data_IF_121342385222
#
_entry.id   IF_121342385222
#
_cell.length_a   1.000
_cell.length_b   1.000
_cell.length_c   1.000
_cell.angle_alpha   90.00
_cell.angle_beta   90.00
_cell.angle_gamma   90.00
#
_symmetry.space_group_name_H-M   'P 1'
#
loop_
_entity.id
_entity.type
_entity.pdbx_description
1 polymer ?
#
# COMPACT_ATOMS: atom_id res chain seq x y z
N UNK A 1 16.39 14.36 13.53
CA UNK A 1 15.87 13.90 14.73
C UNK A 1 14.14 13.02 13.96
N UNK A 2 14.19 12.09 13.80
CA UNK A 2 13.04 11.36 12.50
C UNK A 2 11.68 11.95 13.74
N UNK A 3 10.78 12.53 13.41
CA UNK A 3 9.36 12.59 13.55
C UNK A 3 8.77 11.65 14.00
N UNK A 4 8.87 10.47 12.93
CA UNK A 4 8.49 9.08 13.08
C UNK A 4 9.06 8.73 13.80
N UNK A 5 7.81 7.85 14.55
CA UNK A 5 7.90 6.86 15.30
C UNK A 5 8.18 4.94 15.19
N UNK A 6 9.05 4.17 15.60
CA UNK A 6 9.48 2.87 15.19
C UNK A 6 8.16 2.26 14.35
N UNK A 7 6.78 2.83 14.95
CA UNK A 7 5.62 1.91 14.18
C UNK A 7 5.57 2.72 12.81
N UNK A 8 5.39 4.22 13.06
CA UNK A 8 5.40 4.64 11.61
C UNK A 8 6.36 4.64 10.21
N UNK A 9 7.68 4.28 10.94
CA UNK A 9 8.70 3.80 9.98
C UNK A 9 8.81 2.60 9.54
N UNK A 10 8.24 1.57 10.27
CA UNK A 10 8.07 0.28 9.58
C UNK A 10 6.99 0.21 8.69
N UNK A 11 5.72 0.74 8.77
CA UNK A 11 4.94 1.05 7.91
C UNK A 11 5.33 1.34 6.77
N UNK A 12 5.91 2.80 6.46
CA UNK A 12 6.31 3.38 5.54
C UNK A 12 7.28 2.23 4.51
N UNK A 13 7.90 1.82 5.45
CA UNK A 13 8.99 0.19 4.87
C UNK A 13 8.20 -0.44 3.99
N UNK A 14 7.25 -1.17 4.99
CA UNK A 14 6.10 -1.97 4.29
C UNK A 14 5.72 -1.50 3.01
N UNK A 15 5.00 -0.02 3.35
CA UNK A 15 3.89 0.21 2.24
C UNK A 15 5.06 0.36 0.76
N UNK A 16 6.34 1.00 0.78
CA UNK A 16 7.29 1.13 -0.08
C UNK A 16 7.56 -0.77 -1.09
N UNK A 17 7.83 -1.14 0.29
CA UNK A 17 7.88 -2.45 -0.46
C UNK A 17 6.65 -3.20 -1.32
N UNK A 18 5.50 -2.77 -0.97
CA UNK A 18 4.20 -3.23 -1.96
C UNK A 18 4.14 -2.81 -3.45
N UNK A 19 4.75 -1.16 -3.26
CA UNK A 19 5.20 -0.88 -4.58
C UNK A 19 6.55 -1.18 -5.18
N UNK A 20 6.97 -1.90 -5.09
CA UNK A 20 8.25 -2.94 -5.47
C UNK A 20 7.85 -3.73 -6.64
N UNK A 21 8.17 -3.45 -8.33
CA UNK A 21 7.65 -4.53 -8.93
C UNK A 21 7.68 -6.03 -8.44
N UNK A 22 9.42 -6.11 -7.87
CA UNK A 22 9.22 -7.46 -7.80
C UNK A 22 8.61 -7.93 -6.73
N UNK A 23 8.34 -7.40 -6.01
CA UNK A 23 7.19 -7.79 -4.49
C UNK A 23 5.65 -8.05 -5.12
N UNK A 24 5.06 -6.97 -6.00
CA UNK A 24 3.78 -6.79 -6.29
C UNK A 24 3.74 -8.26 -7.60
N UNK A 25 4.70 -8.62 -8.73
CA UNK A 25 4.79 -9.99 -9.15
C UNK A 25 4.61 -11.25 -8.13
N UNK A 26 5.16 -11.25 -7.08
CA UNK A 26 5.19 -12.50 -6.32
C UNK A 26 3.42 -12.50 -5.26
N UNK A 27 2.72 -13.09 -5.67
CA UNK A 27 1.64 -13.46 -4.97
C UNK A 27 2.06 -13.83 -2.79
N UNK A 28 3.02 -14.44 -2.59
CA UNK A 28 3.91 -14.98 -1.70
C UNK A 28 3.82 -13.69 -0.93
N UNK A 29 5.18 -12.95 -1.74
CA UNK A 29 5.59 -11.39 -1.04
C UNK A 29 4.49 -10.66 -0.92
N UNK A 30 3.11 -10.70 -1.36
CA UNK A 30 2.10 -9.37 -1.41
C UNK A 30 1.43 -9.85 -0.17
N UNK A 31 1.20 -11.10 -0.37
CA UNK A 31 0.19 -11.83 1.02
C UNK A 31 0.49 -11.73 1.89
N UNK A 32 1.80 -11.90 1.89
CA UNK A 32 2.91 -11.94 3.50
C UNK A 32 2.79 -10.27 4.10
N UNK A 33 2.23 -9.01 3.38
CA UNK A 33 2.31 -8.41 3.65
C UNK A 33 0.89 -7.46 3.76
N UNK A 34 -0.56 -8.38 3.29
CA UNK A 34 -1.53 -8.21 3.47
C UNK A 34 -2.29 -8.58 4.64
N UNK A 35 -3.14 -8.08 5.35
CA UNK A 35 -4.23 -8.46 6.46
C UNK A 35 -5.28 -9.69 5.81
N UNK A 36 -5.56 -10.41 6.48
CA UNK A 36 -6.74 -11.52 6.24
C UNK A 36 -7.61 -10.82 5.38
N UNK A 37 -8.16 -9.69 6.08
CA UNK A 37 -9.54 -9.14 6.10
C UNK A 37 -8.82 -7.96 4.67
N UNK A 38 -7.69 -7.85 4.48
CA UNK A 38 -7.36 -6.58 3.14
C UNK A 38 -8.85 -6.33 2.79
N UNK A 39 -8.59 -5.18 2.71
CA UNK A 39 -9.67 -4.48 1.61
C UNK A 39 -9.35 -3.40 1.11
N UNK A 40 -9.58 -2.98 -0.45
CA UNK A 40 -9.21 -1.14 -0.90
C UNK A 40 -10.23 -1.23 -2.00
N UNK A 41 -10.09 0.38 -1.96
CA UNK A 41 -10.69 0.96 -3.14
C UNK A 41 -9.76 1.57 -4.09
N UNK A 42 -9.65 0.86 -5.08
CA UNK A 42 -8.42 1.43 -6.38
C UNK A 42 -8.81 2.55 -7.23
N UNK A 43 -7.77 2.99 -7.66
CA UNK A 43 -8.53 4.30 -8.22
C UNK A 43 -9.51 4.17 -9.55
N UNK A 44 -10.15 3.02 -9.68
CA UNK A 44 -10.85 3.05 -10.67
C UNK A 44 -12.50 2.79 -9.71
N UNK A 45 -12.39 2.98 -8.69
CA UNK A 45 -13.39 2.92 -7.64
C UNK A 45 -13.63 1.55 -7.65
N UNK A 46 -13.14 0.50 -8.29
CA UNK A 46 -13.61 -0.99 -7.59
C UNK A 46 -13.01 -1.18 -6.32
N UNK A 47 -13.92 -2.46 -5.49
CA UNK A 47 -13.31 -3.19 -4.77
C UNK A 47 -12.71 -3.62 -4.74
N UNK A 48 -11.87 -4.05 -3.89
CA UNK A 48 -10.62 -5.46 -3.92
C UNK A 48 -10.52 -5.61 -2.37
N UNK A 49 -10.66 -7.19 -2.58
CA UNK A 49 -10.22 -8.14 -1.19
C UNK A 49 -8.55 -8.79 -1.69
N UNK A 50 -8.22 -9.54 -0.26
CA UNK A 50 -7.03 -9.77 -0.50
C UNK A 50 -6.62 -10.99 -1.36
N UNK A 51 -7.61 -12.13 -1.85
CA UNK A 51 -7.82 -13.11 -2.25
C UNK A 51 -7.80 -12.08 -4.03
N UNK A 52 -8.69 -10.98 -4.46
CA UNK A 52 -8.56 -10.29 -5.61
C UNK A 52 -7.83 -9.33 -6.27
N UNK A 53 -7.13 -8.80 -4.99
CA UNK A 53 -5.75 -8.14 -5.27
C UNK A 53 -4.58 -8.60 -5.40
N UNK A 54 -4.36 -9.71 -4.82
CA UNK A 54 -3.28 -10.82 -4.99
C UNK A 54 -3.25 -11.44 -5.86
N UNK A 55 -4.75 -12.03 -6.79
CA UNK A 55 -4.71 -12.76 -8.12
C UNK A 55 -4.47 -11.67 -9.66
N UNK A 56 -4.75 -10.46 -9.43
CA UNK A 56 -4.91 -9.37 -9.97
C UNK A 56 -3.27 -8.71 -10.55
N UNK A 57 -2.57 -8.39 -8.98
CA UNK A 57 -1.35 -7.89 -9.77
C UNK A 57 -0.24 -9.66 -10.00
N UNK A 58 -0.90 -10.18 -9.62
CA UNK A 58 -0.03 -11.53 -10.23
C UNK A 58 -0.18 -11.55 -11.88
N UNK A 59 -1.23 -11.80 -12.03
CA UNK A 59 -2.02 -11.78 -13.25
C UNK A 59 -1.45 -10.62 -14.32
N UNK A 60 -1.15 -9.27 -13.94
CA UNK A 60 -0.26 -8.42 -14.60
C UNK A 60 0.65 -8.74 -14.90
N UNK A 61 1.54 -9.15 -14.28
CA UNK A 61 3.07 -9.37 -14.70
C UNK A 61 3.75 -8.49 -14.52
N UNK A 62 5.19 -8.14 -15.28
CA UNK A 62 6.14 -7.13 -15.57
C UNK A 62 5.75 -6.06 -16.07
N UNK A 63 4.37 -6.13 -17.01
CA UNK A 63 3.89 -5.22 -18.31
C UNK A 63 3.30 -4.19 -17.42
N UNK A 64 2.48 -4.41 -16.22
CA UNK A 64 2.03 -2.93 -15.50
C UNK A 64 2.95 -2.24 -14.97
N UNK A 65 3.87 -3.04 -14.68
CA UNK A 65 4.71 -1.93 -13.57
C UNK A 65 5.94 -1.18 -14.28
N UNK A 66 5.32 -0.22 -14.59
CA UNK A 66 5.66 1.38 -14.89
C UNK A 66 6.42 1.58 -13.14
N UNK A 67 7.15 2.80 -13.78
CA UNK A 67 8.03 2.96 -12.44
C UNK A 67 6.97 3.96 -11.74
N UNK A 68 6.66 4.13 -10.12
CA UNK A 68 5.90 4.40 -9.74
C UNK A 68 6.61 5.24 -8.48
N UNK A 69 6.34 6.86 -8.93
CA UNK A 69 6.81 8.14 -8.30
C UNK A 69 5.76 8.04 -6.97
N UNK A 70 6.76 8.05 -5.67
CA UNK A 70 5.83 8.23 -4.39
C UNK A 70 6.35 9.52 -4.04
N UNK A 71 5.29 10.43 -3.61
CA UNK A 71 5.70 11.66 -3.17
C UNK A 71 4.72 12.02 -1.71
N UNK A 72 5.43 13.06 -0.80
CA UNK A 72 4.37 13.33 0.43
C UNK A 72 3.57 12.49 1.51
N UNK A 73 5.16 11.47 1.66
CA UNK A 73 4.44 10.69 2.53
C UNK A 73 4.58 11.25 4.02
N UNK A 74 3.61 10.76 4.60
CA UNK A 74 3.16 10.90 5.82
C UNK A 74 2.31 10.17 6.55
N UNK A 75 3.00 10.08 7.53
CA UNK A 75 2.51 8.50 8.87
C UNK A 75 2.07 9.40 10.07
N UNK A 76 0.81 8.39 10.80
CA UNK A 76 0.58 9.06 12.05
C UNK A 76 -0.25 7.79 12.96
N UNK A 77 0.73 7.41 13.84
CA UNK A 77 -0.27 6.12 14.81
C UNK A 77 -0.43 6.52 15.85
N UNK A 78 -2.07 6.30 14.46
CA UNK A 78 -3.30 6.53 15.44
C UNK A 78 -4.16 5.95 17.21
N UNK A 79 -3.23 4.78 16.99
CA UNK A 79 -3.06 4.35 18.49
C UNK A 79 -2.16 3.13 18.79
N UNK A 80 -1.98 2.49 19.29
CA UNK A 80 -1.22 1.79 19.58
C UNK A 80 -1.50 0.34 18.58
N UNK A 81 -0.45 0.10 18.04
CA UNK A 81 -0.61 -1.45 16.97
C UNK A 81 -1.90 -0.50 15.36
N UNK A 82 -2.03 0.61 15.26
CA UNK A 82 -2.48 1.21 14.30
C UNK A 82 -1.96 2.58 13.36
N UNK A 83 -1.38 2.75 12.20
CA UNK A 83 -0.51 3.90 11.59
C UNK A 83 -1.52 3.79 10.26
N UNK A 84 -1.80 5.09 10.39
CA UNK A 84 -2.38 6.00 9.09
C UNK A 84 -1.21 6.41 8.51
N UNK A 85 -0.94 5.83 6.88
CA UNK A 85 0.07 7.02 6.34
C UNK A 85 -0.90 7.37 5.15
N UNK A 86 -0.87 8.41 4.79
CA UNK A 86 -0.86 9.18 2.96
C UNK A 86 0.48 9.38 2.46
N UNK A 87 0.14 9.78 1.15
CA UNK A 87 0.94 9.84 0.27
C UNK A 87 0.44 9.75 -1.30
N UNK A 88 1.27 10.61 -1.86
CA UNK A 88 0.82 10.55 -3.78
C UNK A 88 1.48 9.51 -4.63
N UNK A 89 0.86 9.12 -5.29
CA UNK A 89 2.03 8.14 -6.55
C UNK A 89 1.17 9.05 -7.90
N UNK A 90 2.71 8.69 -8.86
CA UNK A 90 2.16 8.85 -9.90
C UNK A 90 2.74 7.95 -10.76
N UNK A 91 2.42 7.30 -12.08
CA UNK A 91 2.77 6.33 -12.72
C UNK A 91 2.07 6.82 -14.20
N UNK A 92 2.75 6.78 -15.07
CA UNK A 92 2.44 6.66 -16.60
C UNK A 92 1.38 8.05 -16.91
N UNK A 93 1.40 9.04 -16.17
CA UNK A 93 0.85 10.10 -15.89
C UNK A 93 -0.03 10.18 -14.96
N UNK A 94 -0.74 9.25 -14.52
CA UNK A 94 -1.47 9.36 -13.45
C UNK A 94 -1.59 9.78 -12.14
N UNK A 95 -2.01 10.17 -11.77
CA UNK A 95 -1.82 11.06 -9.76
C UNK A 95 -2.83 10.51 -9.04
N UNK A 96 -2.42 9.50 -8.13
CA UNK A 96 -3.96 9.54 -7.17
C UNK A 96 -3.23 9.55 -5.78
N UNK A 97 -4.03 10.20 -4.65
CA UNK A 97 -3.75 10.09 -3.30
C UNK A 97 -4.22 9.08 -2.71
N UNK A 98 -3.06 8.83 -2.03
CA UNK A 98 -3.60 7.34 -1.22
C UNK A 98 -3.33 7.56 -0.15
N UNK A 99 -4.22 6.22 0.52
CA UNK A 99 -4.80 6.30 2.17
C UNK A 99 -4.42 4.65 2.13
N UNK A 100 -3.71 4.65 3.58
CA UNK A 100 -3.13 2.66 4.13
C UNK A 100 -3.96 2.84 5.32
N UNK A 101 -4.11 1.73 5.95
CA UNK A 101 -4.52 1.57 7.27
C UNK A 101 -3.42 0.57 7.71
N UNK A 102 -2.22 0.30 8.32
CA UNK A 102 -1.45 -0.70 8.74
C UNK A 102 -1.81 -1.06 10.17
N UNK A 103 -1.77 -2.24 10.36
CA UNK A 103 -2.06 -2.67 11.80
C UNK A 103 -0.91 -4.13 12.07
N UNK A 104 -1.10 -3.85 13.73
CA UNK A 104 0.23 -4.73 14.29
C UNK A 104 -0.58 -5.56 14.37
N UNK A 105 0.11 -7.01 14.57
CA UNK A 105 -0.35 -8.20 14.91
C UNK A 105 0.47 -9.37 15.36
N UNK A 106 -0.06 -10.54 15.29
CA UNK A 106 1.26 -11.58 15.86
C UNK A 106 2.37 -11.91 14.80
N UNK A 107 1.58 -11.30 13.76
CA UNK A 107 2.60 -11.62 12.24
C UNK A 107 3.06 -10.39 11.92
N UNK A 108 3.22 -9.41 12.79
CA UNK A 108 3.50 -8.32 12.43
C UNK A 108 2.80 -7.35 11.76
N UNK A 109 3.31 -6.25 10.85
CA UNK A 109 2.71 -4.88 10.23
C UNK A 109 2.36 -5.76 9.15
N UNK A 110 0.46 -5.89 9.14
CA UNK A 110 -0.31 -5.60 8.02
C UNK A 110 -0.81 -4.45 7.24
N UNK A 111 -1.22 -4.66 5.84
CA UNK A 111 -1.87 -3.53 5.60
C UNK A 111 -3.70 -4.41 5.51
N UNK A 112 -3.94 -3.27 6.69
CA UNK A 112 -5.89 -3.89 6.68
C UNK A 112 -6.70 -2.95 5.60
N UNK A 113 -6.38 -1.57 5.56
CA UNK A 113 -6.99 -0.84 4.01
C UNK A 113 -6.27 -0.13 3.41
N UNK A 114 -6.39 0.01 2.30
CA UNK A 114 -6.17 1.10 1.45
C UNK A 114 -6.93 1.69 0.31
N UNK A 115 -6.74 3.12 0.17
CA UNK A 115 -7.43 3.37 -1.01
C UNK A 115 -6.59 4.41 -2.23
N UNK A 116 -6.90 4.72 -3.09
CA UNK A 116 -6.76 5.49 -3.92
C UNK A 116 -7.73 6.74 -4.77
N UNK A 117 -7.72 8.10 -4.55
CA UNK A 117 -8.34 8.54 -5.34
C UNK A 117 -7.32 9.31 -6.72
N UNK A 118 -8.25 9.41 -7.70
CA UNK A 118 -7.48 10.29 -8.67
C UNK A 118 -7.07 11.19 -8.76
N UNK A 119 -6.38 11.88 -9.16
CA UNK A 119 -6.29 13.49 -8.98
C UNK A 119 -5.66 14.15 -10.13
N UNK A 120 -5.97 15.55 -10.99
CA UNK A 120 -5.09 15.87 -12.23
C UNK A 120 -5.23 17.26 -11.39
N UNK A 121 -3.88 17.82 -11.92
CA UNK A 121 -4.02 19.29 -11.53
C UNK A 121 -4.50 20.29 -13.22
#
# INVERSE_FOLDING_TARGET
MSDRGPAVETAVERELRLLDPEVRASPELVGALLHPEFHEFGASGRHWDRTSVIAALAGAGEEAAGPIVVSGMKGVELAPGLVHLVFDTESDGRRAHRSSLWRLTPSGWLLYFHQATPFAE
#
